data_IF_253527766698
#
_entry.id   IF_253527766698
#
_cell.length_a   1.000
_cell.length_b   1.000
_cell.length_c   1.000
_cell.angle_alpha   90.00
_cell.angle_beta   90.00
_cell.angle_gamma   90.00
#
_symmetry.space_group_name_H-M   'P 1'
#
loop_
_entity.id
_entity.type
_entity.pdbx_description
1 polymer ?
#
# COMPACT_ATOMS: atom_id res chain seq x y z
N UNK A 1 40.85 -94.75 11.74
CA UNK A 1 40.93 -94.81 10.56
C UNK A 1 39.27 -94.40 9.46
N UNK A 2 39.36 -93.48 9.43
CA UNK A 2 38.34 -92.80 8.22
C UNK A 2 37.79 -91.43 8.51
N UNK A 3 38.15 -90.59 7.43
CA UNK A 3 37.82 -89.36 7.59
C UNK A 3 36.36 -88.28 7.40
N UNK A 4 36.34 -87.07 8.14
CA UNK A 4 35.33 -86.46 8.11
C UNK A 4 35.63 -85.65 7.28
N UNK A 5 34.51 -85.81 5.71
CA UNK A 5 34.83 -84.85 4.48
C UNK A 5 33.78 -83.34 4.51
N UNK A 6 34.68 -82.23 4.93
CA UNK A 6 33.55 -80.88 4.89
C UNK A 6 33.13 -80.81 3.76
N UNK A 7 32.21 -80.17 3.32
CA UNK A 7 31.83 -79.84 1.93
C UNK A 7 31.81 -77.99 2.18
N UNK A 8 32.47 -77.78 1.42
CA UNK A 8 32.56 -76.03 1.35
C UNK A 8 31.56 -75.30 0.01
N UNK A 9 30.59 -74.65 0.96
CA UNK A 9 29.78 -74.00 0.25
C UNK A 9 30.42 -72.19 0.58
N UNK A 10 30.88 -72.00 -0.32
CA UNK A 10 31.83 -70.64 -0.17
C UNK A 10 30.45 -69.58 -0.67
N UNK A 11 29.81 -68.66 -0.07
CA UNK A 11 28.67 -67.78 -0.73
C UNK A 11 29.38 -66.21 -0.12
N UNK A 12 29.42 -65.73 -1.83
CA UNK A 12 30.35 -64.54 -1.62
C UNK A 12 28.71 -63.39 -1.28
N UNK A 13 29.22 -62.78 -0.49
CA UNK A 13 28.18 -61.89 -0.12
C UNK A 13 28.84 -60.50 -0.84
N UNK A 14 28.63 -60.28 -2.01
CA UNK A 14 27.96 -58.56 -2.99
C UNK A 14 27.71 -57.51 -1.90
N UNK A 15 28.46 -57.11 -0.85
CA UNK A 15 27.88 -56.20 -0.32
C UNK A 15 27.93 -54.53 -1.05
N UNK A 16 26.54 -54.56 -1.17
CA UNK A 16 26.23 -53.71 -2.12
C UNK A 16 26.47 -52.56 -1.21
N UNK A 17 27.36 -51.02 -1.80
CA UNK A 17 27.75 -50.21 -0.59
C UNK A 17 26.49 -49.21 -1.74
N UNK A 18 25.61 -48.99 -0.12
CA UNK A 18 23.97 -48.06 0.15
C UNK A 18 24.93 -46.47 -0.28
N UNK A 19 25.10 -45.79 -1.03
CA UNK A 19 25.69 -44.61 -0.68
C UNK A 19 24.35 -43.68 0.14
N UNK A 20 25.11 -43.75 1.43
CA UNK A 20 24.24 -42.62 2.35
C UNK A 20 23.93 -41.54 1.48
N UNK A 21 22.27 -40.95 1.89
CA UNK A 21 22.25 -40.10 0.78
C UNK A 21 23.21 -38.45 1.51
N UNK A 22 23.76 -37.95 0.99
CA UNK A 22 24.93 -37.07 1.32
C UNK A 22 23.90 -35.97 1.89
N UNK A 23 23.87 -35.53 3.55
CA UNK A 23 23.14 -34.57 4.11
C UNK A 23 23.95 -33.53 3.51
N UNK A 24 22.85 -33.29 2.63
CA UNK A 24 22.70 -31.83 1.73
C UNK A 24 23.43 -30.90 2.88
N UNK A 25 24.13 -29.93 2.96
CA UNK A 25 25.04 -28.98 4.16
C UNK A 25 23.72 -27.90 4.29
N UNK A 26 23.52 -27.79 4.87
CA UNK A 26 22.09 -27.02 5.47
C UNK A 26 22.24 -25.47 4.87
N UNK A 27 21.22 -25.46 3.83
CA UNK A 27 20.83 -24.30 2.56
C UNK A 27 21.61 -22.78 3.73
N UNK A 28 22.75 -22.15 3.39
CA UNK A 28 23.05 -20.66 4.28
C UNK A 28 22.16 -19.82 3.60
N UNK A 29 21.29 -19.24 4.42
CA UNK A 29 20.53 -17.84 4.22
C UNK A 29 21.17 -16.20 4.41
N UNK A 30 21.51 -15.85 3.26
CA UNK A 30 22.15 -14.42 3.45
C UNK A 30 21.28 -13.10 3.39
N UNK A 31 22.05 -12.04 3.15
CA UNK A 31 21.42 -10.91 2.49
C UNK A 31 21.33 -11.04 0.98
N UNK A 32 21.97 -11.76 0.23
CA UNK A 32 21.73 -11.63 -1.10
C UNK A 32 20.23 -12.15 -1.16
N UNK A 33 19.67 -13.02 -0.56
CA UNK A 33 18.38 -13.75 -0.55
C UNK A 33 17.09 -12.55 -0.19
N UNK A 34 17.22 -11.77 0.82
CA UNK A 34 16.56 -11.04 0.93
C UNK A 34 16.68 -9.46 0.44
N UNK A 35 18.00 -9.19 -0.18
CA UNK A 35 18.11 -8.73 -1.49
C UNK A 35 16.67 -9.00 -2.88
N UNK A 36 17.11 -9.99 -2.98
CA UNK A 36 16.29 -10.39 -3.97
C UNK A 36 14.96 -10.64 -4.15
N UNK A 37 14.30 -10.69 -2.57
CA UNK A 37 12.95 -10.38 -2.15
C UNK A 37 12.81 -9.18 -2.21
N UNK A 38 13.73 -8.43 -1.96
CA UNK A 38 12.87 -6.83 -2.14
C UNK A 38 13.26 -6.42 -3.27
N UNK A 39 14.41 -6.99 -4.59
CA UNK A 39 14.39 -6.18 -6.00
C UNK A 39 12.65 -6.84 -6.32
N UNK A 40 12.01 -8.13 -6.41
CA UNK A 40 10.54 -8.57 -6.85
C UNK A 40 9.75 -7.95 -6.22
N UNK A 41 9.83 -7.20 -4.53
CA UNK A 41 9.10 -6.49 -4.18
C UNK A 41 8.66 -4.78 -4.63
N UNK A 42 9.78 -4.54 -5.29
CA UNK A 42 9.78 -3.16 -6.40
C UNK A 42 8.89 -3.28 -7.24
N UNK A 43 8.44 -4.69 -8.02
CA UNK A 43 8.17 -4.84 -9.00
C UNK A 43 6.37 -4.43 -8.67
N UNK A 44 6.58 -5.01 -7.66
CA UNK A 44 5.02 -5.28 -6.64
C UNK A 44 4.63 -4.00 -6.76
N UNK A 45 5.48 -2.88 -5.64
CA UNK A 45 5.35 -1.37 -5.68
C UNK A 45 5.09 -0.65 -7.24
N UNK A 46 5.73 -0.99 -8.04
CA UNK A 46 5.36 -0.13 -9.53
C UNK A 46 4.27 -1.01 -10.28
N UNK A 47 3.74 -1.79 -9.99
CA UNK A 47 2.28 -2.31 -10.04
C UNK A 47 1.39 -1.98 -9.21
N UNK A 48 1.57 -1.80 -8.18
CA UNK A 48 0.53 -1.30 -7.44
C UNK A 48 -0.01 0.53 -7.55
N UNK A 49 1.16 1.00 -7.79
CA UNK A 49 1.43 2.41 -8.27
C UNK A 49 0.41 2.87 -9.81
N UNK A 50 0.51 1.50 -10.81
CA UNK A 50 0.19 2.08 -11.79
C UNK A 50 -1.45 1.27 -11.53
N UNK A 51 -2.12 0.38 -11.07
CA UNK A 51 -3.24 -0.30 -11.24
C UNK A 51 -4.39 -0.49 -9.85
N UNK A 52 -3.63 -0.13 -8.82
CA UNK A 52 -4.18 -0.46 -7.65
C UNK A 52 -5.48 -0.97 -7.46
N UNK A 53 -5.63 -1.62 -6.04
CA UNK A 53 -6.34 -1.79 -5.49
C UNK A 53 -7.22 -3.39 -6.06
N UNK A 54 -6.62 -4.18 -7.14
CA UNK A 54 -6.49 -5.11 -7.99
C UNK A 54 -5.84 -6.64 -6.62
N UNK A 55 -6.53 -7.62 -6.58
CA UNK A 55 -6.69 -8.92 -6.22
C UNK A 55 -5.41 -9.19 -6.40
N UNK A 56 -4.81 -9.45 -7.41
CA UNK A 56 -3.79 -10.07 -8.15
C UNK A 56 -2.66 -9.24 -7.60
N UNK A 57 -2.18 -8.19 -7.28
CA UNK A 57 -1.51 -7.59 -6.50
C UNK A 57 -1.43 -8.27 -5.38
N UNK A 58 -2.55 -7.90 -3.80
CA UNK A 58 -2.64 -8.59 -3.04
C UNK A 58 -1.91 -10.07 -2.83
N UNK A 59 -2.49 -11.09 -3.68
CA UNK A 59 -1.90 -12.33 -4.30
C UNK A 59 -0.79 -12.43 -3.90
N UNK A 60 0.03 -11.86 -5.23
CA UNK A 60 1.82 -11.74 -5.10
C UNK A 60 2.02 -11.29 -3.77
N UNK A 61 1.85 -10.25 -3.38
CA UNK A 61 2.91 -9.67 -2.08
C UNK A 61 2.34 -10.84 -1.36
N UNK A 62 1.06 -11.17 -0.76
CA UNK A 62 1.08 -12.14 0.65
C UNK A 62 1.84 -13.42 -0.11
N UNK A 63 2.30 -13.88 -1.31
CA UNK A 63 2.92 -14.94 -1.82
C UNK A 63 4.41 -14.75 -1.14
N UNK A 64 4.76 -13.33 -1.67
CA UNK A 64 6.16 -12.78 -1.33
C UNK A 64 6.95 -12.97 0.00
N UNK A 65 5.25 -12.54 1.10
CA UNK A 65 5.85 -12.79 2.30
C UNK A 65 5.83 -14.25 3.10
N UNK A 66 5.31 -15.48 2.04
CA UNK A 66 5.10 -17.07 2.87
C UNK A 66 6.63 -17.28 2.12
N UNK A 67 7.26 -16.53 1.02
CA UNK A 67 8.45 -17.18 0.45
C UNK A 67 9.27 -16.51 1.87
N UNK A 68 9.09 -15.44 2.31
CA UNK A 68 10.05 -14.47 2.72
C UNK A 68 9.90 -15.98 4.53
N UNK A 69 8.99 -16.16 4.77
CA UNK A 69 8.91 -16.89 5.67
C UNK A 69 9.13 -18.41 5.77
N UNK A 70 9.31 -18.92 4.15
CA UNK A 70 10.29 -20.24 4.21
C UNK A 70 11.01 -20.02 4.63
N UNK A 71 12.00 -19.16 4.04
CA UNK A 71 13.34 -18.77 4.08
C UNK A 71 13.74 -18.51 5.51
N UNK A 72 12.82 -17.98 6.33
CA UNK A 72 12.80 -17.64 7.92
C UNK A 72 13.21 -19.47 8.25
N UNK A 73 12.59 -20.10 7.93
CA UNK A 73 12.13 -20.99 8.28
C UNK A 73 13.14 -22.56 7.97
N UNK A 74 13.65 -21.95 7.11
CA UNK A 74 15.05 -22.79 6.39
C UNK A 74 16.36 -22.58 6.93
N UNK A 75 16.92 -23.61 7.02
CA UNK A 75 18.51 -23.46 6.74
C UNK A 75 19.21 -22.83 8.41
N UNK A 76 20.40 -22.77 7.85
CA UNK A 76 21.28 -21.89 9.07
C UNK A 76 21.14 -20.25 8.38
N UNK A 77 20.96 -19.20 9.29
CA UNK A 77 21.12 -17.75 9.06
C UNK A 77 21.56 -17.15 10.35
N UNK A 78 22.52 -15.70 10.53
CA UNK A 78 22.66 -15.07 11.12
C UNK A 78 21.11 -14.52 11.81
N UNK A 79 21.14 -13.94 13.16
CA UNK A 79 20.16 -13.06 13.67
C UNK A 79 19.76 -11.75 12.87
N UNK A 80 21.11 -11.19 12.29
CA UNK A 80 20.34 -9.84 11.44
C UNK A 80 19.61 -10.67 10.03
N UNK A 81 19.61 -11.48 9.80
CA UNK A 81 19.38 -12.04 8.12
C UNK A 81 18.40 -12.62 8.81
N UNK A 82 17.53 -12.94 9.99
CA UNK A 82 16.50 -13.29 10.36
C UNK A 82 15.36 -12.33 10.77
N UNK A 83 15.83 -11.23 11.09
CA UNK A 83 15.51 -10.24 11.47
C UNK A 83 14.92 -9.15 10.08
N UNK A 84 15.85 -9.19 9.24
CA UNK A 84 15.88 -8.74 7.94
C UNK A 84 14.65 -9.48 6.83
N UNK A 85 14.45 -10.64 7.08
CA UNK A 85 13.64 -11.49 6.78
C UNK A 85 11.98 -11.33 7.08
N UNK A 86 11.50 -11.02 8.62
CA UNK A 86 10.61 -10.83 9.10
C UNK A 86 10.11 -9.21 8.73
N UNK A 87 11.43 -8.59 8.67
CA UNK A 87 10.46 -7.06 7.79
C UNK A 87 10.31 -6.69 7.03
N UNK A 88 10.54 -7.81 5.58
CA UNK A 88 10.15 -8.10 4.29
C UNK A 88 9.08 -8.69 4.46
N UNK A 89 9.28 -9.55 4.77
CA UNK A 89 7.44 -10.40 5.39
C UNK A 89 6.25 -9.39 5.92
N UNK A 90 6.93 -8.25 6.74
CA UNK A 90 5.68 -8.02 7.15
C UNK A 90 5.74 -6.39 6.13
N UNK A 91 6.65 -6.16 5.83
CA UNK A 91 6.71 -5.31 4.51
C UNK A 91 5.66 -5.71 3.14
N UNK A 92 5.49 -6.82 2.74
CA UNK A 92 4.93 -7.56 1.62
C UNK A 92 3.39 -7.74 2.19
N UNK A 93 3.19 -7.77 3.65
CA UNK A 93 2.00 -7.74 4.10
C UNK A 93 1.78 -6.44 4.02
N UNK A 94 2.09 -5.96 5.00
CA UNK A 94 1.81 -4.41 4.65
C UNK A 94 1.13 -3.98 3.01
N UNK A 95 1.53 -3.94 2.03
CA UNK A 95 1.18 -3.96 0.53
C UNK A 95 -0.13 -4.91 0.50
N UNK A 96 0.46 -5.96 0.96
CA UNK A 96 -1.29 -7.10 0.52
C UNK A 96 -2.31 -6.32 1.24
N UNK A 97 -2.07 -5.73 2.68
CA UNK A 97 -2.96 -4.48 3.35
C UNK A 97 -3.56 -3.57 2.55
N UNK A 98 -2.25 -3.10 1.82
CA UNK A 98 -2.79 -1.40 1.01
C UNK A 98 -3.80 -2.29 -0.22
N UNK A 99 -3.15 -3.24 -0.83
CA UNK A 99 -3.80 -3.49 -1.85
C UNK A 99 -5.71 -3.87 -1.63
N UNK A 100 -5.44 -4.70 -0.39
CA UNK A 100 -7.19 -4.74 0.23
C UNK A 100 -7.77 -3.68 0.33
N UNK A 101 -7.35 -2.86 1.23
CA UNK A 101 -7.75 -1.30 1.76
C UNK A 101 -8.01 -0.69 0.31
N UNK A 102 -7.28 -0.28 -0.67
CA UNK A 102 -7.80 -0.04 -1.83
C UNK A 102 -8.88 -0.82 -3.04
N UNK A 103 -8.56 -1.59 -2.66
CA UNK A 103 -10.03 -2.70 -3.30
C UNK A 103 -11.29 -3.07 -2.79
N UNK A 104 -11.06 -1.51 -1.38
CA UNK A 104 -12.76 -1.80 -0.09
C UNK A 104 -12.58 -2.92 0.40
N UNK A 105 -11.67 -4.19 0.65
CA UNK A 105 -12.20 -5.42 1.15
C UNK A 105 -11.03 -5.48 2.63
N UNK A 106 -11.88 -4.51 3.26
CA UNK A 106 -11.50 -4.15 4.78
C UNK A 106 -11.04 -5.52 5.56
N UNK A 107 -12.12 -6.29 5.74
CA UNK A 107 -11.88 -7.76 6.42
C UNK A 107 -10.78 -8.12 6.12
N UNK A 108 -10.37 -8.31 4.75
CA UNK A 108 -9.08 -8.74 4.21
C UNK A 108 -7.99 -7.94 4.63
N UNK A 109 -8.19 -6.74 4.78
CA UNK A 109 -7.08 -5.83 5.05
C UNK A 109 -6.61 -5.83 6.56
N UNK A 110 -7.73 -5.68 7.47
CA UNK A 110 -7.50 -6.22 8.78
C UNK A 110 -6.67 -7.32 9.15
N UNK A 111 -6.73 -8.99 8.59
CA UNK A 111 -5.58 -9.77 8.32
C UNK A 111 -4.39 -9.99 8.16
N UNK A 112 -4.31 -8.92 7.11
CA UNK A 112 -2.86 -9.00 6.97
C UNK A 112 -2.48 -7.64 7.47
N UNK A 113 -3.15 -6.55 7.89
CA UNK A 113 -2.77 -6.19 9.20
C UNK A 113 -2.06 -6.86 10.91
N UNK A 114 -2.93 -7.36 10.80
CA UNK A 114 -2.76 -8.56 12.29
C UNK A 114 -1.25 -9.28 11.69
N UNK A 115 -1.04 -10.02 10.82
CA UNK A 115 0.23 -10.91 10.15
C UNK A 115 1.14 -9.33 10.54
N UNK A 116 1.15 -8.73 9.46
CA UNK A 116 2.20 -7.54 9.52
C UNK A 116 2.66 -6.77 10.27
N UNK A 117 1.98 -6.95 11.70
CA UNK A 117 1.81 -6.61 13.17
C UNK A 117 2.99 -7.34 14.06
N UNK A 118 2.36 -8.77 14.00
CA UNK A 118 3.28 -9.48 14.40
C UNK A 118 4.65 -10.16 13.83
N UNK A 119 5.17 -9.84 12.45
CA UNK A 119 6.42 -9.80 11.90
C UNK A 119 7.19 -8.27 11.98
N UNK A 120 6.32 -7.79 11.94
CA UNK A 120 7.47 -6.20 12.51
C UNK A 120 7.78 -6.31 13.81
N UNK A 121 7.18 -6.79 14.69
CA UNK A 121 7.17 -6.96 16.32
C UNK A 121 8.40 -8.05 16.22
N UNK A 122 8.56 -8.77 15.48
CA UNK A 122 9.22 -9.99 15.58
C UNK A 122 10.93 -9.26 14.58
N UNK A 123 10.84 -8.31 13.79
CA UNK A 123 11.79 -7.55 13.31
C UNK A 123 13.16 -6.88 13.63
N UNK A 124 11.54 -5.79 14.84
CA UNK A 124 12.44 -4.76 15.71
C UNK A 124 12.55 -4.16 14.93
N UNK A 125 12.00 -3.61 13.69
CA UNK A 125 12.35 -2.53 12.38
C UNK A 125 11.05 -1.37 12.92
N UNK A 126 11.25 -0.04 13.53
CA UNK A 126 10.49 0.43 13.69
C UNK A 126 9.73 1.49 12.10
N UNK A 127 10.68 1.63 11.32
CA UNK A 127 10.23 1.76 9.77
C UNK A 127 8.75 0.94 9.42
N UNK A 128 8.97 0.09 8.94
CA UNK A 128 7.85 -1.20 8.91
C UNK A 128 6.75 -1.19 10.32
N UNK A 129 6.70 -0.61 11.15
CA UNK A 129 6.01 -0.57 12.05
C UNK A 129 4.92 1.22 11.64
N UNK A 130 5.57 1.85 11.46
CA UNK A 130 5.05 2.59 11.28
C UNK A 130 4.38 2.50 9.63
N UNK A 131 4.66 2.45 8.91
CA UNK A 131 4.25 1.84 7.77
C UNK A 131 2.50 1.32 8.10
N UNK A 132 2.79 -0.12 8.58
CA UNK A 132 1.75 -0.86 8.54
C UNK A 132 0.21 0.01 9.79
N UNK A 133 0.75 1.17 10.48
CA UNK A 133 0.37 1.63 11.71
C UNK A 133 -1.04 2.79 10.47
N UNK A 134 0.33 3.53 9.65
CA UNK A 134 0.10 4.68 8.84
C UNK A 134 -1.14 3.95 8.06
N UNK A 135 -1.05 2.93 7.25
CA UNK A 135 -1.90 2.30 6.81
C UNK A 135 -3.03 2.12 7.60
N UNK A 136 -3.39 1.38 8.60
CA UNK A 136 -4.12 1.42 9.60
C UNK A 136 -5.43 2.35 9.80
N UNK A 137 -4.53 3.87 9.93
CA UNK A 137 -5.34 5.13 10.00
C UNK A 137 -6.22 5.30 8.90
N UNK A 138 -5.29 5.45 7.70
CA UNK A 138 -5.89 5.52 6.35
C UNK A 138 -7.16 4.09 6.28
N UNK A 139 -7.34 3.16 6.86
CA UNK A 139 -8.14 1.97 6.62
C UNK A 139 -9.36 2.14 7.27
N UNK A 140 -8.89 2.60 8.36
CA UNK A 140 -10.16 3.36 9.53
C UNK A 140 -11.05 4.25 9.07
N UNK A 141 -10.09 5.48 8.53
CA UNK A 141 -10.47 6.81 7.87
C UNK A 141 -11.78 6.50 6.79
N UNK A 142 -11.65 5.32 5.65
CA UNK A 142 -12.28 5.07 4.46
C UNK A 142 -13.37 3.89 5.08
N UNK A 143 -13.56 3.56 6.24
CA UNK A 143 -14.68 3.07 7.03
C UNK A 143 -15.57 3.89 8.15
N UNK A 144 -15.36 5.38 7.63
CA UNK A 144 -16.03 6.45 8.79
C UNK A 144 -15.63 6.38 10.11
N UNK A 145 -14.47 5.45 10.67
CA UNK A 145 -13.90 5.91 12.03
C UNK A 145 -12.93 6.43 12.25
N UNK A 146 -13.38 7.45 12.72
CA UNK A 146 -12.18 8.96 13.18
C UNK A 146 -11.36 8.31 14.12
N UNK A 147 -12.48 8.13 15.38
CA UNK A 147 -11.55 7.41 16.57
C UNK A 147 -10.23 6.70 16.63
N UNK A 148 -10.81 5.84 15.51
CA UNK A 148 -9.99 4.33 15.33
C UNK A 148 -8.84 4.97 14.72
N UNK A 149 -8.95 6.05 13.44
CA UNK A 149 -7.81 5.96 12.82
C UNK A 149 -6.97 7.04 13.36
N UNK A 150 -7.22 7.76 14.54
CA UNK A 150 -6.39 8.91 15.06
C UNK A 150 -5.88 7.86 16.01
N UNK A 151 -6.25 7.03 16.91
CA UNK A 151 -5.60 5.85 17.60
C UNK A 151 -4.62 5.33 16.98
N UNK A 152 -4.68 4.53 15.57
CA UNK A 152 -3.75 3.64 14.57
C UNK A 152 -2.79 4.78 14.29
N UNK A 153 -2.82 5.98 14.33
CA UNK A 153 -1.97 7.10 13.68
C UNK A 153 -1.33 7.54 14.96
N UNK A 154 -1.82 7.63 15.75
CA UNK A 154 -0.55 8.23 17.02
C UNK A 154 -0.14 6.68 17.29
N UNK A 155 -0.19 5.51 17.13
CA UNK A 155 0.65 4.49 16.92
C UNK A 155 2.05 4.65 16.28
N UNK A 156 1.84 5.73 14.95
CA UNK A 156 2.70 5.37 14.13
C UNK A 156 3.79 6.92 14.69
N UNK A 157 2.94 7.74 14.54
CA UNK A 157 3.45 9.26 15.28
C UNK A 157 4.45 9.12 16.58
N UNK A 158 4.22 8.11 16.89
CA UNK A 158 4.32 8.16 18.97
C UNK A 158 6.27 7.07 18.44
N UNK A 159 5.93 6.62 17.65
CA UNK A 159 7.46 5.82 17.33
C UNK A 159 8.45 6.50 17.32
N UNK A 160 10.00 6.23 17.81
CA UNK A 160 10.83 7.09 18.13
C UNK A 160 11.56 7.64 16.93
N UNK A 161 11.69 7.06 15.30
CA UNK A 161 11.57 7.47 13.84
C UNK A 161 11.25 8.56 13.76
N UNK A 162 9.62 8.56 14.34
CA UNK A 162 9.60 10.37 13.64
C UNK A 162 9.62 11.44 14.69
N UNK A 163 10.53 11.00 15.54
CA UNK A 163 11.69 12.40 16.04
C UNK A 163 12.57 12.80 15.78
N UNK A 164 13.28 11.53 15.15
CA UNK A 164 14.79 11.42 14.23
C UNK A 164 14.42 12.06 12.62
N UNK A 165 13.74 11.71 12.09
CA UNK A 165 13.55 12.21 10.68
C UNK A 165 12.31 12.93 10.22
N UNK A 166 12.36 14.03 9.95
CA UNK A 166 11.32 14.53 9.65
C UNK A 166 10.05 14.50 8.49
N UNK A 167 10.95 13.56 7.45
CA UNK A 167 9.99 12.85 6.52
C UNK A 167 8.91 12.08 6.99
N UNK A 168 9.37 11.44 8.07
CA UNK A 168 8.47 10.19 8.92
C UNK A 168 7.23 10.95 9.61
N UNK A 169 8.01 12.29 10.26
CA UNK A 169 7.04 13.27 11.13
C UNK A 169 6.14 13.94 9.94
N UNK A 170 6.79 14.13 8.86
CA UNK A 170 5.81 14.91 7.82
C UNK A 170 4.89 14.27 7.87
N UNK A 171 4.67 12.56 7.19
CA UNK A 171 4.27 11.38 6.83
C UNK A 171 2.95 11.37 7.44
N UNK A 172 3.56 11.56 9.14
CA UNK A 172 2.11 10.92 10.31
C UNK A 172 1.65 12.29 10.29
N UNK A 173 1.83 13.61 10.07
CA UNK A 173 1.38 14.44 10.78
C UNK A 173 0.13 14.79 9.29
N UNK A 174 0.61 14.31 7.94
CA UNK A 174 -0.48 14.84 7.09
C UNK A 174 -1.61 13.53 7.07
N UNK A 175 -1.22 12.29 7.47
CA UNK A 175 -2.23 11.21 8.03
C UNK A 175 -2.96 11.54 8.41
N UNK A 176 -2.56 13.01 10.05
CA UNK A 176 -3.52 13.21 10.92
C UNK A 176 -4.00 14.02 10.65
N UNK A 177 -4.19 14.99 9.82
CA UNK A 177 -4.63 16.10 8.77
C UNK A 177 -6.22 15.51 8.09
N UNK A 178 -5.64 14.52 7.69
CA UNK A 178 -6.92 13.34 6.68
C UNK A 178 -7.71 13.39 7.30
N UNK A 179 -7.54 12.67 8.81
CA UNK A 179 -8.47 11.81 9.96
C UNK A 179 -9.33 13.28 10.58
N UNK A 180 -8.29 14.40 11.06
CA UNK A 180 -8.76 15.47 11.40
C UNK A 180 -10.16 15.65 10.13
N UNK A 181 -9.91 16.02 9.08
CA UNK A 181 -10.88 16.36 8.03
C UNK A 181 -12.05 15.35 8.17
N UNK A 182 -12.07 14.17 8.18
CA UNK A 182 -13.22 13.37 8.26
C UNK A 182 -13.57 13.31 9.77
N UNK A 183 -13.07 13.85 10.88
CA UNK A 183 -13.29 14.19 12.29
C UNK A 183 -14.16 15.52 11.92
N UNK A 184 -14.58 16.44 11.23
CA UNK A 184 -14.78 17.73 11.17
C UNK A 184 -14.16 18.88 12.05
N UNK A 185 -12.96 18.65 12.60
CA UNK A 185 -11.77 19.20 13.08
C UNK A 185 -11.38 20.31 11.81
N UNK A 186 -11.61 21.41 11.24
CA UNK A 186 -11.22 22.46 10.64
C UNK A 186 -9.82 22.66 10.75
N UNK A 187 -9.40 23.29 12.62
CA UNK A 187 -8.51 23.70 12.82
C UNK A 187 -7.11 22.58 12.79
N UNK A 188 -7.39 21.44 13.37
CA UNK A 188 -6.48 20.20 13.38
C UNK A 188 -6.45 19.89 12.07
N UNK A 189 -6.87 20.11 10.71
CA UNK A 189 -6.66 19.81 9.49
C UNK A 189 -5.50 20.95 9.00
N UNK A 190 -6.00 22.30 9.29
CA UNK A 190 -5.21 23.31 8.45
C UNK A 190 -3.69 23.04 9.23
N UNK A 191 -3.85 23.42 11.05
CA UNK A 191 -2.54 23.12 11.50
C UNK A 191 -2.12 21.63 11.56
N UNK A 192 -2.27 20.54 11.25
CA UNK A 192 -1.31 19.47 10.39
C UNK A 192 -0.64 19.87 9.23
N UNK A 193 -1.54 20.07 8.72
CA UNK A 193 -1.08 20.09 6.89
C UNK A 193 0.60 21.66 7.10
N UNK A 194 -0.14 22.27 7.88
CA UNK A 194 1.19 23.36 7.83
C UNK A 194 2.08 22.56 8.79
N UNK A 195 2.40 22.06 9.33
CA UNK A 195 3.55 21.22 10.27
C UNK A 195 3.79 19.83 9.61
N UNK A 196 3.11 19.46 8.69
CA UNK A 196 3.30 18.59 7.97
C UNK A 196 3.99 18.72 6.42
N UNK A 197 3.71 19.99 6.02
CA UNK A 197 4.79 20.96 5.12
C UNK A 197 6.03 21.27 6.16
N UNK A 198 6.04 21.85 6.46
CA UNK A 198 7.51 22.48 7.47
C UNK A 198 8.29 21.26 8.00
N UNK A 199 8.02 20.02 8.13
CA UNK A 199 8.83 19.27 8.30
C UNK A 199 8.78 18.23 7.47
N UNK A 200 8.15 18.12 6.24
CA UNK A 200 8.71 17.56 4.84
C UNK A 200 10.37 18.66 4.57
N UNK A 201 9.86 20.18 4.51
CA UNK A 201 11.20 20.84 4.05
C UNK A 201 12.21 20.73 4.77
N UNK A 202 11.98 19.93 6.09
CA UNK A 202 13.72 20.34 6.90
C UNK A 202 13.80 18.95 6.48
N UNK A 203 13.21 18.15 6.12
CA UNK A 203 13.70 16.40 5.39
C UNK A 203 14.98 16.62 4.78
N UNK A 204 16.32 16.03 5.19
CA UNK A 204 17.34 15.67 4.06
C UNK A 204 17.03 14.81 3.22
N UNK A 205 17.28 15.23 2.09
CA UNK A 205 17.02 14.59 0.38
C UNK A 205 18.23 13.23 0.81
N UNK A 206 19.07 13.38 1.39
CA UNK A 206 20.53 12.47 1.28
C UNK A 206 19.97 11.09 2.38
N UNK A 207 19.44 11.96 3.10
CA UNK A 207 19.27 10.86 4.55
C UNK A 207 18.68 9.24 3.87
N UNK A 208 19.33 8.25 4.54
CA UNK A 208 18.68 7.13 4.10
C UNK A 208 17.02 6.85 4.42
N UNK A 209 16.45 6.05 3.68
CA UNK A 209 15.26 6.02 4.00
C UNK A 209 14.56 4.42 3.09
N UNK A 210 13.72 3.40 4.08
CA UNK A 210 13.12 2.71 2.63
C UNK A 210 12.44 2.99 1.62
N UNK A 211 12.91 2.30 0.34
CA UNK A 211 12.45 2.51 -0.77
C UNK A 211 10.80 2.83 -0.60
N UNK A 212 9.93 2.10 -0.13
CA UNK A 212 8.79 2.61 0.28
C UNK A 212 8.16 3.75 0.50
N UNK A 213 8.84 4.29 1.16
CA UNK A 213 8.64 5.80 1.60
C UNK A 213 8.94 7.22 0.26
N UNK A 214 9.89 6.81 -0.17
CA UNK A 214 10.89 7.74 -1.74
C UNK A 214 9.83 7.72 -2.66
N UNK A 215 9.35 5.86 -2.52
CA UNK A 215 8.10 5.29 -3.86
C UNK A 215 6.96 6.30 -3.83
N UNK A 216 6.26 6.92 -3.02
CA UNK A 216 5.37 7.02 -2.15
C UNK A 216 5.15 8.23 -1.91
N UNK A 217 5.79 8.94 -1.21
CA UNK A 217 5.74 10.07 -0.02
C UNK A 217 6.28 11.17 -0.44
N UNK A 218 5.79 12.16 -1.43
CA UNK A 218 6.30 13.68 -1.70
C UNK A 218 5.29 14.63 -1.45
N UNK A 219 5.50 16.13 -2.27
CA UNK A 219 4.72 16.59 -2.51
C UNK A 219 3.30 16.18 -2.63
N UNK A 220 3.10 15.45 -3.92
CA UNK A 220 1.99 15.09 -4.25
C UNK A 220 1.40 14.03 -3.39
N UNK A 221 1.62 13.58 -2.70
CA UNK A 221 0.87 13.11 -2.12
C UNK A 221 0.42 13.85 -0.33
N UNK A 222 1.27 14.72 0.24
CA UNK A 222 0.83 15.61 0.96
C UNK A 222 -0.68 16.36 0.42
N UNK A 223 -0.17 17.04 -0.71
CA UNK A 223 -1.45 17.51 -1.31
C UNK A 223 -2.57 16.85 -1.59
N UNK A 224 -2.29 15.82 -1.96
CA UNK A 224 -3.43 14.61 -1.61
C UNK A 224 -4.43 14.14 -0.67
N UNK A 225 -3.78 14.14 0.49
CA UNK A 225 -4.09 14.07 1.81
C UNK A 225 -4.73 15.31 2.14
N UNK A 226 -4.31 16.59 2.06
CA UNK A 226 -4.95 17.56 2.14
C UNK A 226 -6.27 17.72 1.13
N UNK A 227 -6.18 17.39 0.22
CA UNK A 227 -7.24 17.47 -0.70
C UNK A 227 -8.22 16.53 -0.12
N UNK A 228 -8.18 15.39 0.15
CA UNK A 228 -8.62 14.58 1.19
C UNK A 228 -10.00 15.22 2.53
N UNK A 229 -8.91 15.81 3.19
CA UNK A 229 -9.34 16.97 4.30
C UNK A 229 -10.39 17.69 3.91
N UNK A 230 -9.88 18.81 2.97
CA UNK A 230 -10.94 19.58 2.84
C UNK A 230 -12.32 19.27 2.15
N UNK A 231 -12.38 18.53 1.62
CA UNK A 231 -13.40 17.45 0.63
C UNK A 231 -14.30 17.03 1.62
N UNK A 232 -13.64 16.40 2.37
CA UNK A 232 -14.58 16.09 4.04
C UNK A 232 -15.29 17.04 4.29
N UNK A 233 -14.42 18.76 5.06
CA UNK A 233 -14.91 19.39 5.37
C UNK A 233 -15.93 20.34 4.84
N UNK A 234 -16.45 20.02 3.59
CA UNK A 234 -16.83 20.67 2.29
C UNK A 234 -16.28 22.27 2.18
N UNK A 235 -15.20 22.16 2.45
CA UNK A 235 -14.36 23.51 2.32
C UNK A 235 -13.65 22.90 0.75
N UNK A 236 -14.67 22.95 -0.51
CA UNK A 236 -14.59 22.78 -1.65
C UNK A 236 -13.32 23.26 -2.66
N UNK A 237 -13.02 24.87 -2.21
CA UNK A 237 -12.20 25.67 -3.08
C UNK A 237 -10.50 25.28 -2.27
N UNK A 238 -10.52 25.07 -1.26
CA UNK A 238 -9.29 24.57 -0.69
C UNK A 238 -9.01 23.11 -1.46
N UNK A 239 -9.96 22.29 -1.27
CA UNK A 239 -9.87 21.07 -1.72
C UNK A 239 -9.40 21.03 -3.20
N UNK A 240 -9.92 21.80 -3.82
CA UNK A 240 -9.54 22.15 -5.61
C UNK A 240 -8.14 22.47 -5.86
N UNK A 241 -7.49 23.64 -4.47
CA UNK A 241 -6.32 24.03 -4.68
C UNK A 241 -5.41 23.11 -4.74
N UNK A 242 -5.74 22.19 -3.47
CA UNK A 242 -4.46 20.63 -2.80
C UNK A 242 -4.16 20.43 -3.99
N UNK A 243 -5.79 19.71 -5.03
CA UNK A 243 -6.26 18.82 -5.84
C UNK A 243 -5.23 19.23 -7.47
N UNK A 244 -5.39 20.65 -8.04
CA UNK A 244 -4.13 21.09 -8.77
C UNK A 244 -2.56 21.31 -8.46
N UNK A 245 -2.14 21.24 -7.42
CA UNK A 245 -1.22 21.12 -6.54
C UNK A 245 -0.70 19.63 -6.57
N UNK A 246 -1.62 18.63 -5.96
CA UNK A 246 -1.44 17.08 -6.25
C UNK A 246 -1.31 17.11 -7.71
N UNK A 247 -2.35 17.05 -8.48
CA UNK A 247 -1.95 16.69 -10.13
C UNK A 247 -0.79 17.18 -11.16
N UNK A 248 -0.34 18.33 -10.54
CA UNK A 248 0.57 18.61 -11.30
C UNK A 248 2.22 18.56 -10.55
N UNK A 249 2.28 18.02 -8.66
CA UNK A 249 3.41 17.14 -8.54
C UNK A 249 3.56 15.78 -9.10
N UNK A 250 2.56 14.78 -9.35
CA UNK A 250 2.17 13.63 -9.24
C UNK A 250 3.17 13.37 -10.88
N UNK A 251 4.46 12.01 -10.11
CA UNK A 251 4.88 11.53 -11.17
C UNK A 251 3.91 11.00 -12.59
N UNK A 252 4.59 10.57 -13.75
CA UNK A 252 4.03 10.02 -15.18
C UNK A 252 3.35 8.69 -14.50
N UNK A 253 4.04 8.08 -14.00
CA UNK A 253 3.73 6.61 -13.74
C UNK A 253 2.86 6.36 -12.17
N UNK A 254 2.30 7.61 -12.23
CA UNK A 254 1.01 7.26 -10.55
C UNK A 254 -0.32 7.16 -11.70
N UNK A 255 -0.81 6.10 -12.05
CA UNK A 255 -1.91 6.62 -12.98
C UNK A 255 -2.78 6.17 -12.04
N UNK A 256 -2.94 5.60 -11.09
CA UNK A 256 -3.77 5.61 -9.58
C UNK A 256 -3.83 6.58 -9.11
N UNK A 257 -2.73 7.38 -8.50
CA UNK A 257 -3.15 8.41 -7.66
C UNK A 257 -3.54 9.53 -8.23
N UNK A 258 -3.41 9.70 -9.78
CA UNK A 258 -3.99 10.51 -10.92
C UNK A 258 -5.38 10.44 -11.35
N UNK A 259 -5.97 9.03 -10.96
CA UNK A 259 -7.40 8.71 -11.60
C UNK A 259 -8.01 9.02 -9.80
N UNK A 260 -7.56 8.69 -8.65
CA UNK A 260 -8.22 9.22 -7.56
C UNK A 260 -8.06 10.65 -7.37
N UNK A 261 -7.49 11.24 -7.50
CA UNK A 261 -7.24 13.20 -7.14
C UNK A 261 -7.58 13.60 -8.13
N UNK A 262 -7.98 13.37 -9.62
CA UNK A 262 -9.04 13.79 -10.50
C UNK A 262 -10.26 13.68 -10.06
N UNK A 263 -10.29 12.29 -9.69
CA UNK A 263 -12.36 11.77 -9.44
C UNK A 263 -12.40 13.08 -8.26
N UNK A 264 -11.59 12.89 -7.16
CA UNK A 264 -11.58 13.90 -6.58
C UNK A 264 -11.81 15.80 -6.42
N UNK A 265 -11.11 16.11 -7.38
CA UNK A 265 -10.88 17.74 -8.16
C UNK A 265 -12.32 17.65 -8.55
N UNK A 266 -13.43 16.62 -9.10
CA UNK A 266 -14.31 16.78 -10.33
C UNK A 266 -15.33 16.87 -9.46
N UNK A 267 -15.23 15.99 -8.28
CA UNK A 267 -16.21 16.21 -6.76
C UNK A 267 -16.12 17.27 -6.03
N UNK A 268 -14.96 18.25 -6.01
CA UNK A 268 -14.70 19.72 -5.34
C UNK A 268 -15.80 20.79 -6.60
N UNK A 269 -15.26 20.66 -7.63
CA UNK A 269 -16.06 21.40 -8.97
C UNK A 269 -17.83 20.85 -8.61
N UNK A 270 -17.69 19.97 -8.61
CA UNK A 270 -19.70 19.85 -8.61
C UNK A 270 -19.99 20.62 -7.58
N UNK A 271 -19.59 20.60 -6.32
CA UNK A 271 -20.07 20.58 -4.93
C UNK A 271 -19.83 22.68 -4.70
N UNK A 272 -18.94 22.97 -5.75
CA UNK A 272 -18.60 24.52 -6.19
C UNK A 272 -19.90 24.91 -7.61
N UNK A 273 -20.70 24.16 -7.73
CA UNK A 273 -21.60 24.39 -8.37
C UNK A 273 -21.34 24.79 -10.21
N UNK A 274 -20.07 24.08 -10.51
CA UNK A 274 -19.63 23.94 -11.77
C UNK A 274 -19.49 22.66 -11.96
N UNK A 275 -20.90 22.40 -12.99
CA UNK A 275 -21.05 20.90 -13.21
C UNK A 275 -20.51 20.82 -14.63
N UNK A 276 -20.11 22.08 -15.36
CA UNK A 276 -19.72 21.63 -16.70
C UNK A 276 -17.66 21.42 -16.52
N UNK A 277 -17.25 22.21 -15.78
CA UNK A 277 -16.04 21.80 -15.26
C UNK A 277 -15.76 20.72 -14.91
N UNK A 278 -16.20 20.19 -13.38
CA UNK A 278 -16.33 19.09 -12.86
C UNK A 278 -16.33 18.01 -14.07
N UNK A 279 -17.59 17.72 -14.89
CA UNK A 279 -17.83 16.61 -15.88
C UNK A 279 -16.69 16.50 -16.59
N UNK A 280 -15.91 17.84 -17.42
CA UNK A 280 -14.82 17.53 -18.33
C UNK A 280 -13.60 17.10 -17.58
N UNK A 281 -13.73 17.36 -16.21
CA UNK A 281 -12.70 16.61 -15.21
C UNK A 281 -13.03 15.16 -14.92
N UNK A 282 -14.24 14.88 -14.41
CA UNK A 282 -14.15 13.24 -14.25
C UNK A 282 -13.40 12.73 -15.94
N UNK A 283 -14.12 12.91 -16.88
CA UNK A 283 -13.91 12.94 -18.04
C UNK A 283 -12.57 12.56 -18.66
N UNK A 284 -11.35 12.74 -17.56
CA UNK A 284 -9.95 12.59 -18.20
C UNK A 284 -10.02 11.42 -17.44
N UNK A 285 -10.50 10.93 -16.44
CA UNK A 285 -10.24 9.64 -16.21
C UNK A 285 -10.10 8.28 -16.79
N UNK A 286 -8.78 7.90 -16.78
CA UNK A 286 -8.59 6.96 -17.81
C UNK A 286 -9.91 5.82 -17.77
N UNK A 287 -9.95 4.87 -18.37
CA UNK A 287 -11.13 4.15 -18.73
C UNK A 287 -10.87 2.97 -17.77
N UNK A 288 -9.33 1.95 -17.59
CA UNK A 288 -9.01 0.84 -16.87
C UNK A 288 -8.96 1.37 -15.40
N UNK A 289 -9.00 2.69 -15.15
CA UNK A 289 -9.13 2.83 -13.49
C UNK A 289 -10.00 3.37 -13.22
N UNK A 290 -11.24 3.78 -14.45
CA UNK A 290 -12.67 3.58 -14.25
C UNK A 290 -13.30 2.43 -14.33
N UNK A 291 -12.92 1.66 -14.50
CA UNK A 291 -13.77 -0.15 -14.66
C UNK A 291 -12.80 -0.73 -13.79
N UNK A 292 -11.69 -0.68 -13.88
CA UNK A 292 -11.18 -1.68 -12.92
C UNK A 292 -10.47 -1.48 -11.43
N UNK A 293 -10.57 -0.25 -11.00
CA UNK A 293 -10.38 0.37 -9.90
C UNK A 293 -11.33 0.77 -8.85
N UNK A 294 -11.88 -0.48 -8.07
CA UNK A 294 -12.88 -0.75 -7.45
C UNK A 294 -13.33 0.67 -6.41
N UNK A 295 -12.35 1.43 -5.91
CA UNK A 295 -12.23 2.81 -5.58
C UNK A 295 -12.56 3.95 -6.40
N UNK A 296 -12.11 4.33 -7.47
CA UNK A 296 -12.39 4.77 -8.55
C UNK A 296 -13.36 5.01 -9.21
N UNK A 297 -13.92 3.68 -9.31
CA UNK A 297 -15.35 3.41 -10.22
C UNK A 297 -16.48 3.32 -9.10
N UNK A 298 -16.46 3.62 -7.65
CA UNK A 298 -17.11 3.91 -6.77
C UNK A 298 -17.62 5.94 -6.66
N UNK A 299 -16.29 6.44 -6.47
CA UNK A 299 -15.93 7.68 -6.26
C UNK A 299 -16.87 8.17 -7.78
N UNK A 300 -16.55 7.42 -8.99
CA UNK A 300 -17.08 7.97 -9.92
C UNK A 300 -18.70 7.73 -10.47
N UNK A 301 -19.05 6.68 -9.75
CA UNK A 301 -20.63 6.53 -9.36
C UNK A 301 -21.19 7.52 -8.44
N UNK A 302 -20.41 8.18 -7.45
CA UNK A 302 -20.87 9.33 -6.50
C UNK A 302 -20.79 10.47 -7.43
N UNK A 303 -20.02 10.68 -8.01
CA UNK A 303 -20.10 11.84 -8.85
C UNK A 303 -20.75 11.85 -9.69
N UNK A 304 -21.53 10.74 -10.48
CA UNK A 304 -22.28 10.72 -11.26
C UNK A 304 -23.66 10.52 -11.05
N UNK A 305 -24.07 10.27 -9.74
CA UNK A 305 -25.38 10.44 -8.97
C UNK A 305 -25.68 11.86 -8.93
N UNK A 306 -24.03 12.57 -7.82
CA UNK A 306 -24.29 13.69 -7.24
C UNK A 306 -24.69 14.36 -8.69
N UNK A 307 -23.82 14.44 -9.94
CA UNK A 307 -24.24 15.33 -10.81
C UNK A 307 -25.58 15.36 -11.29
N UNK A 308 -26.21 14.40 -11.67
CA UNK A 308 -28.06 14.12 -11.87
C UNK A 308 -28.93 14.75 -10.99
N UNK A 309 -28.10 14.66 -10.05
CA UNK A 309 -29.02 15.69 -8.92
C UNK A 309 -28.95 16.75 -8.31
N UNK A 310 -28.35 17.84 -9.04
CA UNK A 310 -27.94 18.99 -9.40
C UNK A 310 -28.23 19.77 -10.54
N UNK A 311 -27.92 19.02 -11.68
CA UNK A 311 -28.59 19.11 -12.71
C UNK A 311 -29.40 17.96 -13.53
N UNK A 312 -30.83 18.16 -13.42
CA UNK A 312 -31.43 17.08 -13.89
C UNK A 312 -31.75 17.33 -15.35
N UNK A 313 -31.78 16.48 -16.10
CA UNK A 313 -32.03 16.16 -17.52
C UNK A 313 -30.90 17.57 -17.97
N UNK A 314 -30.10 17.88 -17.63
CA UNK A 314 -29.07 18.48 -18.83
C UNK A 314 -28.27 18.22 -19.45
N UNK A 315 -28.09 18.80 -20.67
CA UNK A 315 -27.28 18.19 -22.10
C UNK A 315 -25.93 17.48 -21.03
N UNK A 316 -24.96 18.14 -19.94
CA UNK A 316 -24.21 17.66 -19.28
C UNK A 316 -24.11 16.11 -18.39
N UNK A 317 -25.84 15.87 -18.24
CA UNK A 317 -26.02 14.87 -17.41
C UNK A 317 -25.68 13.66 -18.39
N UNK A 318 -26.58 14.00 -19.36
CA UNK A 318 -26.46 13.25 -20.85
C UNK A 318 -25.30 12.62 -21.59
N UNK A 319 -24.07 13.99 -21.66
CA UNK A 319 -22.90 13.88 -22.07
C UNK A 319 -21.57 12.90 -20.88
N UNK A 320 -21.71 13.14 -19.66
CA UNK A 320 -21.66 12.39 -18.81
C UNK A 320 -21.98 10.60 -19.26
N UNK A 321 -23.52 10.20 -19.12
CA UNK A 321 -23.85 8.81 -19.23
C UNK A 321 -23.40 8.50 -20.39
N UNK A 322 -23.52 9.00 -21.47
CA UNK A 322 -22.46 8.50 -23.31
C UNK A 322 -21.55 8.24 -23.01
N UNK A 323 -20.40 9.09 -22.01
CA UNK A 323 -18.86 8.70 -21.42
C UNK A 323 -18.65 7.56 -20.86
N UNK A 324 -19.86 7.36 -19.51
CA UNK A 324 -19.65 6.06 -18.70
C UNK A 324 -20.06 4.67 -19.54
N UNK A 325 -20.70 4.87 -20.54
CA UNK A 325 -21.32 3.85 -21.54
C UNK A 325 -20.00 3.58 -22.39
N UNK A 326 -19.23 4.52 -22.97
CA UNK A 326 -17.88 4.10 -23.17
C UNK A 326 -16.83 3.64 -23.06
N UNK A 327 -16.46 3.95 -21.13
CA UNK A 327 -15.99 3.04 -20.71
C UNK A 327 -16.43 1.39 -20.52
N UNK A 328 -17.54 1.22 -20.64
CA UNK A 328 -18.20 -0.10 -20.22
C UNK A 328 -18.03 -1.23 -21.53
N UNK A 329 -18.15 -0.30 -22.82
CA UNK A 329 -17.61 -1.30 -23.86
C UNK A 329 -16.31 -1.75 -23.88
N UNK A 330 -15.48 -0.29 -23.32
CA UNK A 330 -14.33 -0.74 -23.59
C UNK A 330 -13.10 -1.99 -22.74
N UNK A 331 -14.02 -1.89 -21.94
CA UNK A 331 -13.53 -2.71 -20.37
C UNK A 331 -13.68 -4.55 -20.84
#
# INVERSE_FOLDING_TARGET
MKRRTLVGSIAAAAAAAAAAPGTASPRRIGMSDVNRLNKRFAEIIASDHRHGGQLGIEQRAAALADEALNLQNAGSATQRVRSNLYASAAAFRSSAMWAAIDGRRYDVAKAHMREAQALAEMSGEQAIKFRIWSHAGTMYRHMGRPADASAANDVARNLHLTRRDPLFASLGLARQGAIHGTAQDRTGTRRAFEQAQDAMLRADPTDYRPMWMLAFYDQAELDSLALSAHLALGDYSTAEYHAHRCLSALRPHMIRSRAIATTRLAHAQLAQGAPDAATATAMKVPAEAATQHARVTRMLQEFGAALRATAPGSSIAQTWTEHTATWRMAA
#
